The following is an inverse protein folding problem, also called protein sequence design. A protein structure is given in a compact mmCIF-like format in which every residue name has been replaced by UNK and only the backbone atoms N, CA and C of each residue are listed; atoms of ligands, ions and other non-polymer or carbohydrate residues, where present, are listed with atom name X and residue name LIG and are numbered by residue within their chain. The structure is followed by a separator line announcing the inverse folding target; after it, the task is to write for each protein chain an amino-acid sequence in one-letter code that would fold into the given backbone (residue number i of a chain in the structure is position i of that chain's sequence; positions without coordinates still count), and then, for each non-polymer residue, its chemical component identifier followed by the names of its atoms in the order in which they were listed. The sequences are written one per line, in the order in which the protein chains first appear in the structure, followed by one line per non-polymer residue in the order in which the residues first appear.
data_IF_768247063945
#
_entry.id   IF_768247063945
#
_cell.length_a   1.000
_cell.length_b   1.000
_cell.length_c   1.000
_cell.angle_alpha   90.00
_cell.angle_beta   90.00
_cell.angle_gamma   90.00
#
_symmetry.space_group_name_H-M   'P 1'
#
loop_
_entity.id
_entity.type
_entity.pdbx_description
1 polymer ?
#
# COMPACT_ATOMS: atom_id res chain seq x y z
N UNK A 1 -15.44 -7.85 7.16
CA UNK A 1 -14.12 -7.90 5.99
C UNK A 1 -14.81 -6.78 4.93
N UNK A 2 -13.63 -6.37 4.90
CA UNK A 2 -13.55 -5.49 3.81
C UNK A 2 -13.90 -5.93 2.37
N UNK A 3 -15.64 -5.43 1.55
CA UNK A 3 -15.82 -5.75 0.41
C UNK A 3 -14.99 -5.35 -1.01
N UNK A 4 -14.05 -4.67 -0.44
CA UNK A 4 -12.78 -4.47 -1.46
C UNK A 4 -13.67 -3.80 -2.76
N UNK A 5 -14.58 -3.46 -3.14
CA UNK A 5 -15.48 -3.28 -4.19
C UNK A 5 -15.24 -2.25 -5.10
N UNK A 6 -14.37 -0.76 -4.81
CA UNK A 6 -13.71 -0.02 -5.16
C UNK A 6 -12.47 -0.40 -6.04
N UNK A 7 -11.72 -1.62 -5.81
CA UNK A 7 -10.92 -2.61 -6.34
C UNK A 7 -10.93 -2.92 -7.90
N UNK A 8 -9.90 -2.63 -9.04
CA UNK A 8 -10.76 -3.13 -10.63
C UNK A 8 -9.14 -4.14 -10.44
N UNK A 9 -9.55 -5.54 -10.93
CA UNK A 9 -9.15 -6.52 -10.76
C UNK A 9 -8.80 -7.05 -12.26
N UNK A 10 -8.15 -8.12 -13.00
CA UNK A 10 -7.79 -8.60 -13.99
C UNK A 10 -6.83 -7.43 -15.32
N UNK A 11 -5.86 -6.49 -14.55
CA UNK A 11 -5.17 -6.01 -15.51
C UNK A 11 -3.65 -6.46 -15.26
N UNK A 12 -3.42 -7.00 -16.33
CA UNK A 12 -1.98 -7.93 -16.89
C UNK A 12 -1.38 -7.35 -17.68
N UNK A 13 0.11 -6.64 -16.84
CA UNK A 13 1.06 -5.91 -18.28
C UNK A 13 2.70 -7.09 -18.33
N UNK A 14 2.96 -6.96 -19.64
CA UNK A 14 4.10 -7.94 -19.63
C UNK A 14 5.46 -6.82 -19.36
N UNK A 15 6.86 -7.25 -18.51
CA UNK A 15 7.87 -6.47 -18.48
C UNK A 15 8.30 -6.54 -19.58
N UNK A 16 8.45 -5.34 -20.08
CA UNK A 16 9.29 -5.01 -21.75
C UNK A 16 10.14 -4.03 -21.61
N UNK A 17 11.36 -3.72 -21.79
CA UNK A 17 12.10 -2.77 -21.60
C UNK A 17 12.09 -2.37 -23.55
N UNK A 18 12.08 -1.37 -23.54
CA UNK A 18 12.07 -0.21 -24.79
C UNK A 18 12.67 -0.09 -24.79
N UNK A 19 14.11 -1.17 -26.22
CA UNK A 19 15.22 -0.96 -26.36
C UNK A 19 15.30 -0.34 -27.61
N UNK A 20 15.14 1.23 -27.75
CA UNK A 20 15.13 2.13 -28.61
C UNK A 20 14.87 1.95 -30.12
N UNK A 21 14.39 0.83 -30.60
CA UNK A 21 13.65 0.37 -32.10
C UNK A 21 12.40 0.34 -32.16
N UNK A 22 11.70 -0.14 -31.86
CA UNK A 22 10.13 -0.64 -31.70
C UNK A 22 9.88 -0.93 -30.18
N UNK A 23 8.84 -1.08 -29.81
CA UNK A 23 8.87 -1.64 -28.38
C UNK A 23 7.34 -2.44 -29.17
N UNK A 24 7.10 -2.81 -30.41
CA UNK A 24 6.18 -3.47 -31.02
C UNK A 24 4.76 -2.91 -30.73
N UNK A 25 4.43 -1.78 -30.66
CA UNK A 25 3.03 -1.11 -29.86
C UNK A 25 2.61 -1.64 -28.87
N UNK A 26 3.03 -2.63 -28.21
CA UNK A 26 2.43 -3.24 -27.01
C UNK A 26 3.16 -2.37 -25.73
N UNK A 27 1.36 -1.95 -25.23
CA UNK A 27 1.29 -1.88 -23.71
C UNK A 27 2.25 -2.74 -23.30
N UNK A 28 3.53 -2.06 -21.99
CA UNK A 28 4.46 -2.87 -21.22
C UNK A 28 4.91 -2.28 -19.88
N UNK A 29 5.17 -2.63 -19.20
CA UNK A 29 5.84 -2.23 -18.34
C UNK A 29 7.23 -2.35 -17.74
N UNK A 30 8.11 -1.56 -17.13
CA UNK A 30 9.70 -1.40 -17.49
C UNK A 30 10.59 -0.28 -15.85
N UNK A 31 11.20 -0.96 -15.85
CA UNK A 31 12.20 -0.27 -14.47
C UNK A 31 11.17 -0.30 -13.39
N UNK A 32 11.00 -1.59 -12.90
CA UNK A 32 10.90 -2.14 -11.66
C UNK A 32 11.67 -1.74 -10.68
N UNK A 33 11.65 -0.74 -9.60
CA UNK A 33 12.18 -0.95 -8.51
C UNK A 33 11.81 -1.13 -7.33
N UNK A 34 12.20 -1.57 -6.65
CA UNK A 34 11.22 -2.13 -5.42
C UNK A 34 12.34 -1.63 -4.33
N UNK A 35 11.70 -0.72 -3.47
CA UNK A 35 12.14 -0.25 -2.33
C UNK A 35 11.50 -0.68 -0.77
N UNK A 36 12.62 -1.27 0.24
CA UNK A 36 12.15 -1.60 1.21
C UNK A 36 12.54 -0.79 2.56
N UNK A 37 11.50 -0.44 3.62
CA UNK A 37 11.59 0.44 4.62
C UNK A 37 11.73 -0.35 5.90
N UNK A 38 12.17 0.08 7.10
CA UNK A 38 12.25 -0.15 8.26
C UNK A 38 10.99 0.14 8.69
N UNK A 39 10.05 -0.07 9.15
CA UNK A 39 8.63 0.49 9.67
C UNK A 39 8.43 0.20 10.61
N UNK A 40 7.27 1.01 11.82
CA UNK A 40 7.17 0.97 13.37
C UNK A 40 6.44 -0.24 13.53
N UNK A 41 7.13 -0.55 14.24
CA UNK A 41 6.38 -2.23 15.06
C UNK A 41 5.22 -2.74 15.74
N UNK A 42 4.20 -1.33 16.42
CA UNK A 42 3.12 -1.48 16.66
C UNK A 42 2.65 0.44 17.11
N UNK A 43 1.42 0.06 17.14
CA UNK A 43 0.60 1.86 17.57
C UNK A 43 0.16 1.41 18.56
N UNK A 44 -0.03 3.05 19.12
CA UNK A 44 -1.23 2.78 20.47
C UNK A 44 -1.42 4.20 20.57
N UNK A 45 -2.96 4.42 20.45
CA UNK A 45 -3.45 5.32 20.40
C UNK A 45 -4.95 5.99 21.80
N UNK A 46 -4.68 7.22 21.76
CA UNK A 46 -5.17 7.69 22.95
C UNK A 46 -6.00 9.45 22.25
N UNK A 47 -7.36 9.09 22.81
CA UNK A 47 -8.38 10.46 23.45
C UNK A 47 -8.36 11.06 24.51
N UNK A 48 -9.46 11.94 24.43
CA UNK A 48 -9.92 12.34 25.86
C UNK A 48 -11.28 13.39 25.47
N UNK A 49 -12.50 12.35 26.21
CA UNK A 49 -13.62 13.23 25.77
C UNK A 49 -13.97 13.29 27.26
N UNK A 50 -14.37 15.07 26.96
CA UNK A 50 -14.64 15.76 28.58
C UNK A 50 -16.31 15.69 28.94
N UNK A 51 -17.10 14.88 28.17
CA UNK A 51 -18.03 14.60 28.44
C UNK A 51 -18.41 13.42 29.43
N UNK A 52 -17.19 12.53 29.28
CA UNK A 52 -17.11 11.00 29.75
C UNK A 52 -15.33 11.24 30.38
N UNK A 53 -15.30 12.62 30.96
CA UNK A 53 -13.91 12.15 31.73
C UNK A 53 -12.97 11.13 31.92
N UNK A 54 -13.85 10.01 32.73
CA UNK A 54 -13.58 9.12 33.47
C UNK A 54 -13.14 7.96 32.17
N UNK A 55 -13.86 7.54 31.41
CA UNK A 55 -13.35 6.83 29.99
C UNK A 55 -12.04 7.37 29.78
N UNK A 56 -11.10 5.87 29.38
CA UNK A 56 -10.07 5.70 29.42
C UNK A 56 -10.35 5.10 27.55
N UNK A 57 -9.90 6.41 26.98
CA UNK A 57 -10.06 6.18 25.63
C UNK A 57 -8.67 5.78 24.84
N UNK A 58 -8.30 4.89 25.47
CA UNK A 58 -6.38 4.43 25.24
C UNK A 58 -7.25 3.30 24.43
N UNK A 59 -6.64 2.67 22.86
CA UNK A 59 -6.31 1.50 22.18
C UNK A 59 -5.74 0.50 23.16
N UNK A 60 -5.59 -0.93 23.03
CA UNK A 60 -4.22 -1.74 23.00
C UNK A 60 -3.61 -1.43 21.97
N UNK A 61 -2.40 -2.13 22.05
CA UNK A 61 -1.10 -1.93 20.96
C UNK A 61 -1.53 -3.04 19.91
N UNK A 62 -1.38 -2.09 18.66
CA UNK A 62 -1.57 -2.62 17.61
C UNK A 62 -0.91 -3.18 17.00
N UNK A 63 -0.60 -4.59 16.66
CA UNK A 63 0.49 -4.96 15.90
C UNK A 63 -0.43 -6.50 15.14
N UNK A 64 0.29 -5.57 13.50
CA UNK A 64 -1.01 -6.11 12.78
C UNK A 64 0.15 -7.35 11.36
N UNK A 65 1.71 -7.21 12.28
CA UNK A 65 2.50 -8.48 11.79
C UNK A 65 2.27 -9.65 12.48
N UNK A 66 1.53 -9.77 14.04
CA UNK A 66 1.20 -10.50 14.65
C UNK A 66 2.58 -11.22 15.33
N UNK A 67 3.66 -10.59 15.36
CA UNK A 67 4.54 -11.27 16.08
C UNK A 67 6.18 -11.45 14.97
N UNK A 68 4.93 -11.39 13.66
CA UNK A 68 6.41 -11.81 12.51
C UNK A 68 7.36 -10.58 12.62
N UNK A 69 6.88 -9.80 12.37
CA UNK A 69 7.38 -7.90 12.09
C UNK A 69 9.05 -7.97 12.92
N UNK A 70 8.79 -8.98 13.74
CA UNK A 70 10.72 -8.56 14.85
C UNK A 70 11.85 -8.59 14.01
N UNK A 71 12.70 -7.95 14.00
CA UNK A 71 14.02 -7.97 13.23
C UNK A 71 13.71 -6.96 12.01
N UNK A 72 12.29 -6.66 11.69
CA UNK A 72 11.95 -5.99 10.14
C UNK A 72 11.59 -5.05 10.39
N UNK A 73 10.88 -4.37 12.28
CA UNK A 73 10.51 -3.19 12.57
C UNK A 73 11.09 -2.68 13.44
N UNK A 74 10.54 -1.27 13.86
CA UNK A 74 11.48 -0.39 14.82
C UNK A 74 10.19 0.26 15.58
N UNK A 75 11.02 0.26 17.45
CA UNK A 75 10.14 1.36 17.94
C UNK A 75 8.33 0.91 18.25
N UNK A 76 7.91 1.99 18.94
CA UNK A 76 5.87 2.30 18.85
C UNK A 76 5.86 3.69 18.84
N UNK A 77 4.81 3.41 18.20
CA UNK A 77 4.16 4.83 17.54
C UNK A 77 3.25 5.06 18.58
N UNK A 78 2.57 6.01 19.74
CA UNK A 78 1.95 6.70 20.37
C UNK A 78 1.29 7.99 19.61
N UNK A 79 0.16 7.67 19.58
CA UNK A 79 -0.46 9.22 18.77
C UNK A 79 -1.69 9.26 20.02
N UNK A 80 -1.80 10.39 20.42
CA UNK A 80 -2.63 11.68 20.86
C UNK A 80 -3.62 12.24 20.14
N UNK A 81 -4.12 11.77 20.12
CA UNK A 81 -5.37 13.07 18.39
C UNK A 81 -6.93 12.53 19.25
N UNK A 82 -8.12 14.20 18.80
CA UNK A 82 -9.22 13.92 19.00
C UNK A 82 -9.80 13.20 17.78
N UNK A 83 -10.29 11.76 18.12
CA UNK A 83 -10.36 10.89 16.88
C UNK A 83 -11.41 9.61 17.08
N UNK A 84 -11.67 9.75 18.28
CA UNK A 84 -12.84 8.23 18.44
C UNK A 84 -13.78 8.76 19.92
N UNK A 85 -14.41 8.18 20.05
CA UNK A 85 -15.31 8.64 21.29
C UNK A 85 -15.52 7.45 22.11
N UNK A 86 -15.13 5.89 21.87
CA UNK A 86 -14.91 4.92 21.93
C UNK A 86 -13.65 4.03 21.68
N UNK A 87 -13.55 2.83 22.73
CA UNK A 87 -12.12 2.21 22.48
C UNK A 87 -12.84 1.45 21.32
N UNK A 88 -13.67 0.72 21.31
CA UNK A 88 -14.18 -0.55 20.33
C UNK A 88 -13.48 -1.84 21.05
N UNK A 89 -13.79 -2.72 20.17
CA UNK A 89 -13.41 -3.92 20.55
C UNK A 89 -11.73 -4.05 20.34
N UNK A 90 -10.93 -5.35 20.74
CA UNK A 90 -9.68 -5.76 20.12
C UNK A 90 -9.20 -6.06 19.26
N UNK A 91 -10.02 -6.92 18.77
CA UNK A 91 -10.08 -8.28 17.91
C UNK A 91 -11.06 -7.42 16.56
N UNK A 92 -11.86 -7.36 16.62
CA UNK A 92 -13.06 -6.89 15.99
C UNK A 92 -13.23 -5.11 16.13
N UNK A 93 -12.11 -4.03 16.05
CA UNK A 93 -12.97 -2.78 16.73
C UNK A 93 -13.71 -2.80 14.88
N UNK A 94 -15.02 -2.04 15.85
CA UNK A 94 -15.77 -1.05 14.84
C UNK A 94 -15.43 -0.21 14.46
N UNK A 95 -15.80 0.30 13.21
CA UNK A 95 -15.19 1.97 12.54
C UNK A 95 -15.37 3.05 13.40
N UNK A 96 -14.15 3.56 13.42
CA UNK A 96 -13.91 5.03 13.72
C UNK A 96 -13.84 4.97 15.40
N UNK A 97 -13.40 3.56 16.13
CA UNK A 97 -13.38 3.38 17.57
C UNK A 97 -11.47 3.60 17.32
N UNK A 98 -11.27 3.85 18.50
CA UNK A 98 -9.70 3.72 19.17
C UNK A 98 -8.53 2.57 18.82
N UNK A 99 -8.92 1.28 18.81
CA UNK A 99 -8.61 -0.03 18.04
C UNK A 99 -8.51 -0.13 16.23
N UNK A 100 -9.56 0.63 15.85
CA UNK A 100 -9.70 0.75 14.77
C UNK A 100 -8.96 1.53 13.98
N UNK A 101 -8.31 2.98 14.81
CA UNK A 101 -7.69 3.86 14.20
C UNK A 101 -6.29 3.11 14.30
N UNK A 102 -6.07 2.54 15.29
CA UNK A 102 -4.63 2.05 15.85
C UNK A 102 -4.35 0.96 14.71
N UNK A 103 -4.93 -0.14 14.38
CA UNK A 103 -4.73 -0.67 13.43
C UNK A 103 -5.00 -0.18 11.87
N UNK A 104 -5.66 0.52 11.26
CA UNK A 104 -5.40 1.81 10.60
C UNK A 104 -4.27 1.87 10.09
N UNK A 105 -3.83 2.52 11.29
CA UNK A 105 -2.48 3.57 11.49
C UNK A 105 -1.30 2.35 11.33
N UNK A 106 -1.32 1.49 11.85
CA UNK A 106 -0.30 0.47 11.54
C UNK A 106 -0.12 -0.46 10.41
N UNK A 107 -1.14 -0.88 9.75
CA UNK A 107 -1.77 -1.10 8.53
C UNK A 107 -1.28 -0.09 7.17
N UNK A 108 -1.42 1.02 7.23
CA UNK A 108 -0.85 1.95 6.96
C UNK A 108 1.08 2.19 6.86
N UNK A 109 1.60 2.01 8.32
CA UNK A 109 2.90 1.82 8.23
C UNK A 109 3.49 0.68 7.48
N UNK A 110 3.30 -0.64 7.49
CA UNK A 110 2.93 -1.92 6.55
C UNK A 110 3.16 -1.69 5.05
N UNK A 111 2.00 -1.33 5.11
CA UNK A 111 2.03 -0.92 3.38
C UNK A 111 3.36 0.13 3.37
N UNK A 112 3.85 0.60 3.95
CA UNK A 112 5.25 1.48 3.35
C UNK A 112 6.33 0.67 3.70
N UNK A 113 5.74 -0.67 3.81
CA UNK A 113 7.38 -1.37 4.12
C UNK A 113 8.20 -1.68 2.76
N UNK A 114 7.12 -1.83 1.83
CA UNK A 114 7.57 -2.38 0.44
C UNK A 114 6.68 -1.59 -0.36
N UNK A 115 7.63 -0.76 -1.03
CA UNK A 115 7.25 0.39 -2.05
C UNK A 115 7.65 -0.13 -3.65
N UNK A 116 7.11 -0.07 -4.29
CA UNK A 116 7.15 -0.16 -6.09
C UNK A 116 6.73 0.55 -7.04
N UNK A 117 8.29 1.01 -7.58
CA UNK A 117 7.96 1.93 -8.79
C UNK A 117 8.12 1.59 -9.87
N UNK A 118 7.77 2.03 -11.38
CA UNK A 118 7.97 1.33 -12.45
C UNK A 118 7.33 2.47 -13.80
N UNK A 119 7.97 2.47 -14.74
CA UNK A 119 7.29 3.06 -15.75
C UNK A 119 6.38 1.99 -16.62
N UNK A 120 5.94 2.61 -17.64
CA UNK A 120 4.82 2.21 -18.36
C UNK A 120 4.35 2.88 -19.31
N UNK A 121 3.61 2.49 -20.71
CA UNK A 121 3.37 2.63 -21.84
C UNK A 121 1.48 2.89 -21.46
N UNK A 122 1.22 2.13 -21.03
CA UNK A 122 -0.13 1.56 -20.52
C UNK A 122 -1.27 2.74 -20.21
N UNK A 123 -2.25 3.58 -20.82
CA UNK A 123 -2.95 4.87 -20.30
C UNK A 123 -4.07 4.25 -20.19
N UNK A 124 -4.24 3.26 -19.64
CA UNK A 124 -5.68 2.75 -18.73
C UNK A 124 -5.22 2.53 -17.08
N UNK A 125 -3.78 2.91 -17.19
CA UNK A 125 -3.10 2.55 -15.76
C UNK A 125 -3.69 3.86 -14.70
N UNK A 126 -4.25 3.16 -13.42
CA UNK A 126 -5.09 3.93 -12.54
C UNK A 126 -4.96 3.94 -11.07
N UNK A 127 -5.29 4.39 -10.12
CA UNK A 127 -5.17 4.02 -8.94
C UNK A 127 -6.15 2.93 -8.62
N UNK A 128 -5.88 2.02 -7.67
CA UNK A 128 -7.02 1.20 -6.96
C UNK A 128 -7.50 0.07 -8.11
N UNK A 129 -6.10 -0.43 -8.94
CA UNK A 129 -6.41 -1.13 -9.57
C UNK A 129 -5.11 -2.14 -8.99
N UNK A 130 -5.54 -3.61 -9.23
CA UNK A 130 -4.50 -5.16 -9.12
C UNK A 130 -4.28 -5.32 -10.51
N UNK A 131 -2.86 -4.92 -10.68
CA UNK A 131 -2.06 -5.23 -11.27
C UNK A 131 -1.49 -6.63 -11.37
N UNK A 132 -1.00 -7.81 -12.16
CA UNK A 132 -0.49 -9.02 -12.46
C UNK A 132 0.95 -8.75 -13.11
N UNK A 133 1.94 -8.26 -12.85
CA UNK A 133 2.53 -8.59 -14.12
C UNK A 133 3.74 -9.45 -14.33
N UNK A 134 3.23 -9.90 -15.71
CA UNK A 134 4.14 -11.02 -16.35
C UNK A 134 5.51 -11.37 -16.87
N UNK A 135 6.57 -12.43 -17.39
CA UNK A 135 7.13 -11.97 -17.72
C UNK A 135 7.28 -13.43 -18.92
N UNK A 136 8.19 -13.64 -19.20
CA UNK A 136 9.10 -14.79 -19.92
C UNK A 136 9.30 -15.50 -18.87
N UNK A 137 9.32 -17.36 -19.73
CA UNK A 137 9.35 -18.48 -18.79
C UNK A 137 10.64 -18.96 -19.09
N UNK A 138 11.53 -19.35 -17.62
CA UNK A 138 11.13 -19.00 -16.37
C UNK A 138 11.36 -17.80 -15.85
N UNK A 139 10.14 -17.24 -15.09
CA UNK A 139 10.00 -16.12 -14.59
C UNK A 139 11.41 -15.49 -13.96
N UNK A 140 12.42 -14.44 -14.41
CA UNK A 140 12.90 -13.44 -13.45
C UNK A 140 12.87 -12.32 -12.52
N UNK A 141 11.34 -12.29 -12.30
CA UNK A 141 10.97 -11.49 -11.55
C UNK A 141 11.27 -11.64 -10.06
N UNK A 142 11.59 -10.72 -9.13
CA UNK A 142 11.77 -10.12 -7.65
C UNK A 142 10.32 -10.91 -7.27
N UNK A 143 10.60 -11.79 -6.16
CA UNK A 143 9.16 -12.65 -5.43
C UNK A 143 8.21 -11.50 -5.13
N UNK A 144 8.47 -10.30 -5.01
CA UNK A 144 7.17 -8.98 -4.67
C UNK A 144 6.74 -8.65 -5.31
N UNK A 145 7.16 -9.13 -6.63
CA UNK A 145 6.68 -8.63 -8.10
C UNK A 145 5.69 -10.18 -8.99
N UNK A 146 6.07 -10.89 -8.78
CA UNK A 146 5.37 -12.24 -8.85
C UNK A 146 3.65 -12.05 -8.11
N UNK A 147 3.65 -11.43 -6.88
CA UNK A 147 2.00 -11.02 -6.74
C UNK A 147 1.58 -10.19 -6.88
N UNK A 148 0.17 -10.08 -7.16
CA UNK A 148 -0.50 -8.59 -7.73
C UNK A 148 -0.14 -7.67 -6.76
N UNK A 149 0.23 -6.59 -7.56
CA UNK A 149 0.39 -5.58 -6.80
C UNK A 149 -0.85 -4.29 -7.43
N UNK A 150 -0.84 -3.62 -6.07
CA UNK A 150 -2.11 -2.58 -5.71
C UNK A 150 -1.54 -1.33 -6.09
N UNK A 151 -2.15 -0.65 -7.33
CA UNK A 151 -1.60 0.86 -7.69
C UNK A 151 -2.15 1.69 -6.87
N UNK A 152 -1.01 2.61 -6.09
CA UNK A 152 -1.85 3.33 -5.20
C UNK A 152 -1.19 5.05 -5.46
N UNK A 153 -0.33 5.07 -6.97
CA UNK A 153 -0.75 6.45 -6.96
C UNK A 153 0.09 6.42 -8.84
N UNK A 154 -0.04 7.26 -10.27
CA UNK A 154 0.14 7.27 -11.14
C UNK A 154 0.71 8.61 -11.72
N UNK A 155 1.54 8.87 -12.49
CA UNK A 155 1.59 10.34 -12.96
C UNK A 155 1.84 9.98 -14.76
N UNK A 156 1.78 10.88 -15.49
CA UNK A 156 1.35 10.69 -16.91
C UNK A 156 2.11 11.89 -17.12
N UNK A 157 2.54 11.70 -18.33
CA UNK A 157 3.54 12.97 -18.27
C UNK A 157 3.37 12.39 -20.37
N UNK A 158 3.14 13.51 -21.19
CA UNK A 158 3.18 12.93 -22.83
C UNK A 158 3.13 14.66 -23.21
N UNK A 159 3.56 14.43 -24.42
CA UNK A 159 3.70 15.95 -25.47
C UNK A 159 3.58 15.60 -27.13
N UNK A 160 3.54 16.87 -27.78
CA UNK A 160 3.50 16.48 -29.48
C UNK A 160 5.14 16.17 -29.50
N UNK A 161 6.18 15.97 -28.74
CA UNK A 161 7.38 15.79 -29.05
C UNK A 161 7.76 14.12 -28.54
N UNK A 162 7.04 14.14 -27.61
CA UNK A 162 7.48 12.83 -26.67
C UNK A 162 6.18 11.82 -26.54
N UNK A 163 6.40 10.43 -26.99
CA UNK A 163 5.41 9.22 -26.42
C UNK A 163 4.60 9.57 -25.06
N UNK A 164 3.72 9.14 -24.90
CA UNK A 164 3.12 8.50 -22.87
C UNK A 164 4.14 7.87 -22.72
N UNK A 165 4.35 8.08 -21.53
CA UNK A 165 4.70 7.91 -20.53
C UNK A 165 4.16 7.83 -19.12
N UNK A 166 3.70 6.86 -18.58
CA UNK A 166 2.94 6.81 -17.07
C UNK A 166 4.04 6.33 -16.01
N UNK A 167 4.19 6.52 -15.23
CA UNK A 167 5.07 6.44 -13.80
C UNK A 167 4.09 5.95 -12.93
N UNK A 168 4.58 4.62 -12.36
CA UNK A 168 3.63 4.11 -11.03
C UNK A 168 4.19 4.61 -9.74
N UNK A 169 3.56 5.49 -8.73
CA UNK A 169 4.43 5.92 -7.45
C UNK A 169 4.63 4.67 -6.52
#
# INVERSE_FOLDING_TARGET
ADAQRALMFDKTLPVNSPSGMSDSGAESIWGLNITHNVVEANVTTRDYNPRDAQSVLQSATADMTRGNGEGITYGEVYHYKLRHRERGDKIDPQAETANFYARLDHERFLAHQTLITASSTAAWLAPAQVLTVTDSLPSTLPAPVQDPLLITGTGFTASRREALRVTLL
#
